data_IF_041912366975
#
_entry.id   IF_041912366975
#
_cell.length_a   1.000
_cell.length_b   1.000
_cell.length_c   1.000
_cell.angle_alpha   90.00
_cell.angle_beta   90.00
_cell.angle_gamma   90.00
#
_symmetry.space_group_name_H-M   'P 1'
#
loop_
_entity.id
_entity.type
_entity.pdbx_description
1 polymer ?
#
# COMPACT_ATOMS: atom_id res chain seq x y z
N UNK A 1 -24.69 1.53 7.47
CA UNK A 1 -24.29 1.07 5.88
C UNK A 1 -25.34 0.02 6.09
N UNK A 2 -26.78 0.39 5.47
CA UNK A 2 -27.41 -0.49 4.74
C UNK A 2 -27.32 -2.05 4.43
N UNK A 3 -28.39 -3.29 4.49
CA UNK A 3 -28.16 -4.47 4.04
C UNK A 3 -27.93 -4.21 2.48
N UNK A 4 -28.78 -3.42 1.79
CA UNK A 4 -28.12 -2.78 0.10
C UNK A 4 -27.36 -2.42 -0.23
N UNK A 5 -26.61 -1.72 1.06
CA UNK A 5 -25.51 -0.94 0.21
C UNK A 5 -24.63 -1.95 1.29
N UNK A 6 -24.21 -3.29 1.72
CA UNK A 6 -22.96 -4.09 1.94
C UNK A 6 -23.48 -4.65 0.40
N UNK A 7 -24.72 -5.48 0.02
CA UNK A 7 -24.88 -5.99 -1.24
C UNK A 7 -23.92 -5.48 -2.41
N UNK A 8 -24.64 -3.74 -2.52
CA UNK A 8 -23.76 -3.58 -3.58
C UNK A 8 -22.45 -3.45 -3.40
N UNK A 9 -22.01 -3.04 -2.12
CA UNK A 9 -20.48 -3.25 -2.08
C UNK A 9 -19.91 -4.58 -2.45
N UNK A 10 -20.50 -5.70 -1.99
CA UNK A 10 -20.06 -7.08 -2.43
C UNK A 10 -20.09 -7.52 -4.01
N UNK A 11 -21.16 -6.40 -4.53
CA UNK A 11 -21.18 -6.88 -6.19
C UNK A 11 -19.87 -5.85 -6.24
N UNK A 12 -19.63 -4.85 -6.07
CA UNK A 12 -18.31 -4.19 -6.28
C UNK A 12 -16.96 -4.59 -6.32
N UNK A 13 -16.79 -5.61 -5.40
CA UNK A 13 -15.27 -6.49 -5.06
C UNK A 13 -15.39 -7.45 -6.19
N UNK A 14 -16.79 -8.03 -6.47
CA UNK A 14 -16.70 -9.25 -7.55
C UNK A 14 -16.38 -8.79 -8.94
N UNK A 15 -17.59 -7.98 -9.46
CA UNK A 15 -16.94 -6.87 -10.61
C UNK A 15 -15.23 -6.63 -10.90
N UNK A 16 -14.90 -6.04 -9.57
CA UNK A 16 -13.30 -5.68 -9.51
C UNK A 16 -12.63 -7.15 -9.51
N UNK A 17 -13.10 -8.25 -9.51
CA UNK A 17 -12.39 -9.72 -8.68
C UNK A 17 -11.52 -9.47 -7.91
N UNK A 18 -11.72 -8.93 -6.85
CA UNK A 18 -11.32 -8.64 -5.59
C UNK A 18 -11.97 -9.14 -4.71
N UNK A 19 -13.01 -10.09 -4.91
CA UNK A 19 -13.97 -10.58 -3.90
C UNK A 19 -13.23 -11.99 -3.03
N UNK A 20 -11.81 -12.79 -3.34
CA UNK A 20 -11.25 -13.31 -3.40
C UNK A 20 -10.02 -13.22 -3.53
N UNK A 21 -9.16 -14.50 -2.17
CA UNK A 21 -7.54 -13.91 -2.50
C UNK A 21 -7.36 -15.35 -3.22
N UNK A 22 -5.90 -15.52 -3.34
CA UNK A 22 -5.20 -16.81 -3.37
C UNK A 22 -5.65 -17.66 -2.61
N UNK A 23 -5.73 -18.61 -3.14
CA UNK A 23 -6.36 -19.94 -1.73
C UNK A 23 -7.67 -19.91 -1.39
N UNK A 24 -8.95 -19.08 -1.98
CA UNK A 24 -10.30 -18.71 -1.74
C UNK A 24 -10.82 -18.27 -0.78
N UNK A 25 -9.97 -17.63 0.07
CA UNK A 25 -10.96 -17.39 1.33
C UNK A 25 -11.17 -15.90 0.72
N UNK A 26 -12.92 -15.71 1.18
CA UNK A 26 -13.12 -14.08 1.00
C UNK A 26 -12.98 -13.48 1.05
N UNK A 27 -12.73 -12.22 0.63
CA UNK A 27 -11.95 -10.72 1.31
C UNK A 27 -13.24 -9.21 1.14
N UNK A 28 -12.99 -8.34 1.98
CA UNK A 28 -14.05 -7.50 1.89
C UNK A 28 -13.76 -6.10 1.60
N UNK A 29 -14.39 -5.47 1.17
CA UNK A 29 -13.35 -4.14 1.40
C UNK A 29 -13.31 -3.25 2.29
N UNK A 30 -14.43 -3.57 2.99
CA UNK A 30 -13.62 -3.11 4.98
C UNK A 30 -12.50 -3.63 4.89
N UNK A 31 -12.16 -4.79 4.97
CA UNK A 31 -10.72 -5.71 5.36
C UNK A 31 -9.93 -4.90 4.31
N UNK A 32 -10.24 -4.78 3.17
CA UNK A 32 -9.06 -3.92 2.56
C UNK A 32 -8.58 -2.47 2.89
N UNK A 33 -9.43 -2.11 2.96
CA UNK A 33 -9.13 -0.56 3.42
C UNK A 33 -8.61 -0.70 5.20
N UNK A 34 -9.08 -1.98 5.98
CA UNK A 34 -8.67 -1.89 7.35
C UNK A 34 -6.82 -2.48 7.16
N UNK A 35 -6.35 -3.22 5.90
CA UNK A 35 -5.06 -4.05 5.49
C UNK A 35 -4.75 -2.62 4.96
N UNK A 36 -4.95 -1.68 4.89
CA UNK A 36 -3.85 -0.42 4.08
C UNK A 36 -3.98 0.05 4.95
N UNK A 37 -4.93 0.71 6.14
CA UNK A 37 -4.50 1.12 7.50
C UNK A 37 -2.79 0.23 8.20
N UNK A 38 -3.29 -0.96 8.28
CA UNK A 38 -2.14 -1.82 8.99
C UNK A 38 -0.83 -1.31 7.99
N UNK A 39 -0.94 -1.54 6.98
CA UNK A 39 0.51 -1.42 5.79
C UNK A 39 1.20 0.25 5.96
N UNK A 40 0.18 0.76 5.54
CA UNK A 40 0.58 2.60 6.40
C UNK A 40 1.31 2.69 7.48
N UNK A 41 0.71 2.34 8.69
CA UNK A 41 1.35 1.84 9.93
C UNK A 41 2.66 1.31 10.32
N UNK A 42 2.76 0.43 9.18
CA UNK A 42 4.18 -0.29 9.04
C UNK A 42 5.19 0.40 8.59
N UNK A 43 4.70 0.61 7.88
CA UNK A 43 5.75 1.58 6.64
C UNK A 43 6.03 3.12 7.87
N UNK A 44 5.04 3.69 8.58
CA UNK A 44 5.19 4.52 9.12
C UNK A 44 6.16 4.25 10.65
N UNK A 45 6.00 3.01 10.98
CA UNK A 45 7.06 2.92 12.44
C UNK A 45 8.45 2.36 11.74
N UNK A 46 8.66 1.39 10.62
CA UNK A 46 9.91 1.24 9.91
C UNK A 46 9.46 -0.08 8.80
N UNK A 47 10.15 -0.20 7.59
CA UNK A 47 9.38 -1.01 7.33
C UNK A 47 11.12 -2.11 6.70
N UNK A 48 10.89 -3.52 7.60
CA UNK A 48 11.69 -4.86 7.67
C UNK A 48 11.62 -5.47 6.61
N UNK A 49 10.83 -5.71 5.75
CA UNK A 49 11.55 -6.71 5.03
C UNK A 49 11.65 -5.72 3.58
N UNK A 50 11.95 -6.98 2.34
CA UNK A 50 12.29 -5.97 1.14
C UNK A 50 11.73 -5.64 0.07
N UNK A 51 12.00 -5.28 -1.18
CA UNK A 51 11.40 -4.17 -1.78
C UNK A 51 10.35 -4.61 -2.92
N UNK A 52 10.18 -6.42 -3.27
CA UNK A 52 8.98 -7.20 -3.77
C UNK A 52 8.26 -7.58 -2.50
N UNK A 53 8.74 -7.42 -1.12
CA UNK A 53 7.82 -7.87 0.07
C UNK A 53 6.66 -6.25 -0.32
N UNK A 54 7.51 -5.37 -0.16
CA UNK A 54 6.77 -3.80 -0.05
C UNK A 54 5.60 -4.16 -1.10
N UNK A 55 6.28 -4.07 -2.08
CA UNK A 55 5.08 -4.08 -3.63
C UNK A 55 3.69 -5.15 -2.96
N UNK A 56 4.19 -6.33 -2.93
CA UNK A 56 3.12 -7.51 -2.33
C UNK A 56 1.99 -6.33 -1.41
N UNK A 57 2.87 -5.98 -0.11
CA UNK A 57 2.24 -5.77 0.98
C UNK A 57 1.22 -4.56 0.68
N UNK A 58 1.97 -3.30 -0.47
CA UNK A 58 0.77 -2.62 -0.59
C UNK A 58 -0.16 -2.52 -2.11
N UNK A 59 -0.03 -3.78 -2.29
CA UNK A 59 -1.05 -3.81 -3.95
C UNK A 59 -2.44 -4.30 -2.87
N UNK A 60 -2.79 -4.08 -1.87
CA UNK A 60 -4.01 -3.93 -1.21
C UNK A 60 -4.45 -2.15 -1.64
N UNK A 61 -3.59 -1.59 -1.86
CA UNK A 61 -4.47 -0.02 -2.46
C UNK A 61 -4.60 -0.41 -3.86
N UNK A 62 -4.06 -0.91 -4.88
CA UNK A 62 -4.24 -1.16 -5.94
C UNK A 62 -5.90 -2.00 -6.14
N UNK A 63 -5.94 -2.72 -5.09
CA UNK A 63 -7.00 -3.71 -4.98
C UNK A 63 -8.62 -2.95 -4.36
N UNK A 64 -7.71 -1.88 -4.01
CA UNK A 64 -8.75 -0.61 -3.33
C UNK A 64 -9.19 0.19 -4.86
N UNK A 65 -8.06 0.73 -4.94
CA UNK A 65 -8.17 1.57 -6.75
C UNK A 65 -9.21 1.07 -7.77
N UNK A 66 -9.19 -0.73 -7.68
CA UNK A 66 -9.97 -1.34 -9.00
C UNK A 66 -11.04 -1.24 -8.38
N UNK A 67 -11.64 -1.41 -7.21
CA UNK A 67 -12.97 -1.20 -6.30
C UNK A 67 -13.71 -0.11 -6.43
N UNK A 68 -12.60 0.89 -6.17
CA UNK A 68 -13.29 2.63 -5.89
C UNK A 68 -13.96 3.15 -6.53
N UNK A 69 -14.32 3.11 -7.85
CA UNK A 69 -15.12 3.56 -9.30
C UNK A 69 -16.38 2.78 -9.24
N UNK A 70 -16.24 1.45 -8.89
CA UNK A 70 -17.36 0.52 -8.89
C UNK A 70 -18.65 0.83 -7.67
N UNK A 71 -17.79 1.69 -6.73
CA UNK A 71 -18.96 1.33 -5.62
C UNK A 71 -19.61 2.47 -5.32
N UNK A 72 -20.83 2.18 -4.67
CA UNK A 72 -21.85 3.18 -4.85
C UNK A 72 -21.75 4.54 -4.11
N UNK A 73 -21.95 5.62 -4.75
CA UNK A 73 -21.42 7.08 -4.18
C UNK A 73 -21.85 7.72 -2.85
N UNK A 74 -22.77 6.61 -2.26
CA UNK A 74 -22.92 7.01 -0.77
C UNK A 74 -21.85 6.63 -0.48
N UNK A 75 -21.74 4.98 -0.66
CA UNK A 75 -20.68 4.22 -0.13
C UNK A 75 -18.94 5.20 -0.10
N UNK A 76 -19.18 4.99 -1.35
CA UNK A 76 -17.31 5.66 -1.84
C UNK A 76 -17.46 7.29 -0.43
N UNK A 77 -18.48 8.56 -1.09
CA UNK A 77 -18.37 9.48 -0.45
C UNK A 77 -18.08 9.33 1.54
N UNK A 78 -18.81 8.26 2.09
CA UNK A 78 -18.70 8.06 3.43
C UNK A 78 -17.41 7.81 3.96
N UNK A 79 -16.33 6.96 2.92
CA UNK A 79 -15.08 5.88 2.71
C UNK A 79 -14.05 6.93 2.26
N UNK A 80 -14.28 7.92 1.65
CA UNK A 80 -13.47 8.97 1.26
C UNK A 80 -12.09 9.69 2.02
N UNK A 81 -12.71 10.33 3.52
CA UNK A 81 -12.10 10.65 4.52
C UNK A 81 -11.23 10.11 4.94
N UNK A 82 -11.62 8.44 5.17
CA UNK A 82 -10.37 7.30 5.52
C UNK A 82 -9.56 6.99 4.38
N UNK A 83 -9.85 7.16 3.22
CA UNK A 83 -8.76 6.99 2.08
C UNK A 83 -7.66 7.78 2.05
N UNK A 84 -8.45 9.02 2.01
CA UNK A 84 -7.47 10.30 1.98
C UNK A 84 -6.26 10.28 3.22
N UNK A 85 -6.93 10.25 4.25
CA UNK A 85 -5.86 10.71 5.44
C UNK A 85 -4.96 8.86 5.64
N UNK A 86 -5.20 7.55 5.18
CA UNK A 86 -4.56 6.77 4.71
C UNK A 86 -3.67 7.50 3.68
N UNK A 87 -4.05 7.82 2.77
CA UNK A 87 -2.94 8.02 1.63
C UNK A 87 -1.70 9.00 2.11
N UNK A 88 -2.30 10.41 2.60
CA UNK A 88 -1.12 11.46 3.10
C UNK A 88 -0.71 11.18 3.98
N UNK A 89 -0.83 9.78 5.33
CA UNK A 89 0.09 9.24 5.83
C UNK A 89 1.29 8.36 5.52
N UNK A 90 0.86 7.59 3.94
CA UNK A 90 1.73 6.96 3.50
C UNK A 90 2.58 7.71 2.50
N UNK A 91 1.90 8.84 2.41
CA UNK A 91 2.99 9.90 1.51
C UNK A 91 4.03 10.62 2.29
N UNK A 92 3.81 11.02 3.42
CA UNK A 92 4.31 11.70 4.43
C UNK A 92 5.85 10.41 4.52
N UNK A 93 5.46 9.36 4.93
CA UNK A 93 6.17 8.05 5.37
C UNK A 93 6.84 7.53 4.57
N UNK A 94 6.95 8.05 3.38
CA UNK A 94 7.81 7.37 2.09
C UNK A 94 7.98 8.43 1.33
N UNK A 95 8.93 8.00 -0.08
CA UNK A 95 9.39 9.35 -0.88
C UNK A 95 9.54 8.69 -2.45
N UNK A 96 9.50 9.66 -2.97
CA UNK A 96 8.93 9.10 -4.75
C UNK A 96 9.72 8.79 -5.18
N UNK A 97 10.36 7.61 -6.27
CA UNK A 97 11.18 7.09 -7.00
C UNK A 97 11.53 8.52 -7.70
N UNK A 98 12.86 8.90 -8.30
CA UNK A 98 13.58 9.91 -9.03
C UNK A 98 12.93 9.83 -10.04
N UNK A 99 12.39 10.80 -10.35
CA UNK A 99 11.94 11.21 -11.94
C UNK A 99 10.32 10.66 -12.21
N UNK A 100 9.48 9.58 -11.39
CA UNK A 100 8.77 9.17 -11.43
C UNK A 100 7.52 10.31 -10.29
N UNK A 101 6.43 10.65 -10.79
CA UNK A 101 5.46 11.96 -10.78
C UNK A 101 4.13 11.32 -10.20
N UNK A 102 3.30 11.82 -10.01
CA UNK A 102 1.89 11.58 -9.94
C UNK A 102 1.29 10.39 -10.76
N UNK A 103 2.03 9.75 -10.83
CA UNK A 103 1.24 8.55 -12.35
C UNK A 103 0.11 7.84 -11.25
N UNK A 104 -0.34 6.95 -12.50
CA UNK A 104 -1.77 5.92 -12.30
C UNK A 104 -0.85 4.91 -11.53
N UNK A 105 -1.56 4.58 -9.71
CA UNK A 105 -0.92 4.08 -9.26
C UNK A 105 0.11 4.68 -8.20
N UNK A 106 0.37 5.89 -8.04
CA UNK A 106 1.32 6.39 -7.48
C UNK A 106 1.94 6.17 -6.28
N UNK A 107 1.41 5.28 -5.38
CA UNK A 107 2.11 4.58 -4.09
C UNK A 107 2.65 3.67 -4.58
N UNK A 108 2.82 2.67 -5.63
CA UNK A 108 3.91 1.89 -6.35
C UNK A 108 5.38 2.34 -6.54
N UNK A 109 5.39 3.54 -7.40
CA UNK A 109 6.48 4.60 -6.97
C UNK A 109 6.73 5.43 -5.89
N UNK A 110 6.74 4.32 -4.96
CA UNK A 110 7.12 5.15 -3.36
C UNK A 110 8.42 4.57 -2.82
N UNK A 111 8.81 4.53 -2.03
CA UNK A 111 9.97 3.85 -0.78
C UNK A 111 9.97 4.44 0.27
N UNK A 112 9.74 3.58 1.24
CA UNK A 112 9.74 3.85 2.75
C UNK A 112 10.79 4.73 3.07
N UNK A 113 10.85 5.74 3.83
CA UNK A 113 11.75 6.45 4.42
C UNK A 113 12.69 5.87 5.65
N UNK A 114 11.69 5.21 6.27
CA UNK A 114 12.57 4.12 7.30
C UNK A 114 12.97 2.78 6.65
N UNK A 115 13.75 1.94 6.83
CA UNK A 115 13.75 0.64 6.60
C UNK A 115 14.90 0.18 7.56
N UNK A 116 14.76 -0.32 8.43
CA UNK A 116 14.31 -1.91 9.11
C UNK A 116 15.25 -2.97 8.61
N UNK A 117 16.82 -3.15 9.44
CA UNK A 117 17.43 -4.29 8.99
C UNK A 117 17.34 -4.69 9.91
N UNK A 118 18.06 -6.19 10.11
CA UNK A 118 18.29 -6.77 11.17
C UNK A 118 19.85 -6.62 11.12
N UNK A 119 20.58 -7.08 12.70
CA UNK A 119 21.77 -6.54 13.06
C UNK A 119 22.63 -7.32 12.35
N UNK A 120 23.52 -7.43 11.19
CA UNK A 120 24.48 -8.88 10.68
C UNK A 120 24.03 -8.38 8.98
N UNK A 121 22.94 -7.91 8.52
CA UNK A 121 22.10 -8.11 7.00
C UNK A 121 23.37 -6.74 6.29
N UNK A 122 23.14 -8.06 5.24
CA UNK A 122 24.10 -7.61 4.10
C UNK A 122 23.81 -5.77 3.59
N UNK A 123 25.08 -4.57 3.42
CA UNK A 123 24.82 -3.59 3.09
C UNK A 123 25.91 -3.11 1.85
N UNK A 124 25.04 -3.25 0.66
CA UNK A 124 25.54 -2.67 -0.12
C UNK A 124 25.29 -1.82 -1.35
N UNK A 125 25.95 -0.97 -2.10
CA UNK A 125 25.88 0.23 -2.91
C UNK A 125 24.98 0.78 -2.14
N UNK A 126 24.53 1.30 -1.16
CA UNK A 126 23.97 2.26 0.08
C UNK A 126 22.45 1.68 0.27
N UNK A 127 22.00 0.36 -0.15
CA UNK A 127 21.06 -0.08 0.24
C UNK A 127 21.09 -1.47 0.97
N UNK A 128 20.17 -1.92 1.89
CA UNK A 128 20.19 -3.03 2.42
C UNK A 128 19.73 -4.09 1.12
N UNK A 129 20.17 -5.70 1.23
CA UNK A 129 20.29 -6.33 0.65
C UNK A 129 18.92 -6.82 -0.49
N UNK A 130 18.19 -6.43 0.45
CA UNK A 130 16.43 -6.67 0.26
C UNK A 130 15.80 -5.69 -1.08
N UNK A 131 16.98 -4.36 -1.02
CA UNK A 131 16.58 -3.37 -1.86
C UNK A 131 17.71 -2.76 -2.83
N UNK A 132 18.58 -3.66 -2.96
CA UNK A 132 19.99 -3.35 -4.01
C UNK A 132 19.62 -3.37 -5.58
N UNK A 133 18.23 -3.91 -5.93
CA UNK A 133 17.45 -3.86 -7.21
C UNK A 133 16.90 -2.33 -7.46
N UNK A 134 16.77 -1.35 -6.66
CA UNK A 134 16.67 -0.22 -6.92
C UNK A 134 17.11 0.70 -8.36
N UNK A 135 16.47 1.08 -9.27
CA UNK A 135 17.45 1.41 -10.98
C UNK A 135 18.05 2.70 -10.09
N UNK A 136 18.04 2.92 -8.98
CA UNK A 136 18.76 4.27 -8.47
C UNK A 136 19.70 4.40 -7.29
N UNK A 137 20.62 5.14 -6.71
CA UNK A 137 21.28 5.51 -5.61
C UNK A 137 20.19 5.54 -4.30
N UNK A 138 20.29 4.83 -3.32
CA UNK A 138 19.48 5.76 -2.31
C UNK A 138 19.27 6.75 -2.09
N UNK A 139 18.65 7.49 -1.81
CA UNK A 139 18.07 9.13 -1.30
C UNK A 139 18.58 8.97 -0.28
N UNK A 140 19.09 10.67 0.66
CA UNK A 140 19.50 10.53 1.63
C UNK A 140 18.16 10.71 2.72
N UNK A 141 17.05 11.24 2.15
CA UNK A 141 15.83 10.81 2.98
C UNK A 141 15.40 9.73 3.43
N UNK A 142 16.21 8.91 2.75
CA UNK A 142 16.14 7.24 3.48
C UNK A 142 17.12 6.86 4.38
N UNK A 143 16.11 6.89 5.44
CA UNK A 143 17.39 6.36 6.71
C UNK A 143 17.67 4.78 7.05
N UNK A 144 18.54 4.21 7.71
CA UNK A 144 18.28 2.87 7.23
C UNK A 144 18.39 2.91 8.95
N UNK A 145 17.75 1.77 9.63
CA UNK A 145 17.96 1.85 11.20
C UNK A 145 18.20 0.10 11.66
N UNK A 146 18.65 0.02 12.51
CA UNK A 146 19.16 -1.25 13.04
C UNK A 146 18.64 -1.51 14.56
#
# INVERSE_FOLDING_TARGET
MTTEEQTAVHAAMVAAGADRRPGGRTRTFHALLEGWGVEVAGVEEGYAWCGPEFDNDISCRSTLADVWPLLPPRVRSARQPRLDELDERFRAATIEWPGRGDEEQWWMWRIPRLLVIEPGDPYEGGWPAGWTMMPFPKPDSVRVIT
#
